data_IF_817172011986
#
_entry.id   IF_817172011986
#
_cell.length_a   1.000
_cell.length_b   1.000
_cell.length_c   1.000
_cell.angle_alpha   90.00
_cell.angle_beta   90.00
_cell.angle_gamma   90.00
#
_symmetry.space_group_name_H-M   'P 1'
#
loop_
_entity.id
_entity.type
_entity.pdbx_description
1 polymer ?
#
# COMPACT_ATOMS: atom_id res chain seq x y z
N UNK A 1 -9.06 -12.68 -7.13
CA UNK A 1 -9.00 -14.11 -7.55
C UNK A 1 -8.96 -14.66 -5.99
N UNK A 2 -9.54 -15.79 -6.11
CA UNK A 2 -9.73 -15.87 -4.47
C UNK A 2 -8.70 -17.38 -4.95
N UNK A 3 -7.66 -17.30 -4.34
CA UNK A 3 -6.69 -18.76 -4.07
C UNK A 3 -6.68 -18.72 -2.78
N UNK A 4 -5.56 -19.99 -2.54
CA UNK A 4 -5.60 -20.55 -1.43
C UNK A 4 -4.73 -19.00 -0.28
N UNK A 5 -4.31 -18.08 -0.60
CA UNK A 5 -3.65 -16.89 0.26
C UNK A 5 -5.07 -15.99 0.85
N UNK A 6 -5.95 -16.39 -0.12
CA UNK A 6 -7.51 -15.64 -0.10
C UNK A 6 -7.88 -15.92 1.20
N UNK A 7 -8.40 -17.41 0.94
CA UNK A 7 -8.68 -18.35 1.89
C UNK A 7 -8.51 -18.54 3.39
N UNK A 8 -7.18 -17.82 3.22
CA UNK A 8 -6.55 -18.02 5.19
C UNK A 8 -6.44 -16.35 5.56
N UNK A 9 -7.29 -14.94 5.03
CA UNK A 9 -7.26 -14.04 4.78
C UNK A 9 -8.22 -13.87 5.58
N UNK A 10 -8.35 -12.80 7.02
CA UNK A 10 -9.51 -12.36 7.34
C UNK A 10 -10.23 -10.84 6.54
N UNK A 11 -9.69 -10.66 6.13
CA UNK A 11 -10.24 -9.88 4.86
C UNK A 11 -8.95 -10.06 3.10
N UNK A 12 -10.36 -10.19 2.45
CA UNK A 12 -10.07 -10.56 0.90
C UNK A 12 -10.67 -9.44 0.42
N UNK A 13 -9.71 -8.55 -0.54
CA UNK A 13 -10.19 -7.18 -1.25
C UNK A 13 -9.92 -7.82 -2.69
N UNK A 14 -11.31 -8.28 -3.60
CA UNK A 14 -10.96 -8.69 -4.73
C UNK A 14 -11.15 -7.36 -5.69
N UNK A 15 -10.03 -6.57 -5.82
CA UNK A 15 -10.46 -5.34 -6.46
C UNK A 15 -10.42 -5.72 -8.10
N UNK A 16 -11.14 -4.78 -8.89
CA UNK A 16 -10.78 -4.92 -10.35
C UNK A 16 -9.33 -4.60 -10.61
N UNK A 17 -8.94 -5.34 -11.68
CA UNK A 17 -8.00 -5.44 -12.31
C UNK A 17 -7.45 -3.65 -12.74
N UNK A 18 -6.52 -4.09 -11.90
CA UNK A 18 -5.39 -2.53 -12.35
C UNK A 18 -6.41 -0.88 -11.78
N UNK A 19 -6.95 -1.42 -10.43
CA UNK A 19 -7.24 -0.58 -9.52
C UNK A 19 -5.87 -0.49 -8.43
N UNK A 20 -4.87 -0.46 -8.62
CA UNK A 20 -4.46 -0.98 -7.14
C UNK A 20 -4.34 0.51 -6.54
N UNK A 21 -3.76 1.38 -7.38
CA UNK A 21 -3.65 2.78 -6.86
C UNK A 21 -4.71 3.47 -6.15
N UNK A 22 -6.01 3.55 -7.12
CA UNK A 22 -6.70 4.12 -6.29
C UNK A 22 -7.69 3.31 -4.44
N UNK A 23 -6.94 2.19 -4.25
CA UNK A 23 -7.14 1.25 -3.39
C UNK A 23 -6.18 1.99 -2.23
N UNK A 24 -4.64 1.93 -2.45
CA UNK A 24 -3.74 2.20 -2.07
C UNK A 24 -3.54 4.37 -1.62
N UNK A 25 -4.21 4.53 -2.76
CA UNK A 25 -4.04 5.88 -1.91
C UNK A 25 -5.60 6.48 -1.00
N UNK A 26 -6.46 5.10 -1.73
CA UNK A 26 -8.06 5.40 -0.80
C UNK A 26 -7.67 5.31 0.80
N UNK A 27 -7.21 4.52 0.89
CA UNK A 27 -6.28 3.93 1.97
C UNK A 27 -5.46 4.96 2.88
N UNK A 28 -4.36 5.54 1.94
CA UNK A 28 -3.62 6.82 2.81
C UNK A 28 -5.04 8.06 2.92
N UNK A 29 -5.60 8.25 2.28
CA UNK A 29 -6.65 9.51 2.75
C UNK A 29 -7.48 9.02 3.82
N UNK A 30 -7.54 7.78 4.38
CA UNK A 30 -7.98 7.34 5.09
C UNK A 30 -7.31 7.84 6.43
N UNK A 31 -6.35 7.17 6.71
CA UNK A 31 -5.18 7.54 7.49
C UNK A 31 -5.00 8.87 7.77
N UNK A 32 -4.76 10.10 6.89
CA UNK A 32 -4.82 11.05 7.10
C UNK A 32 -5.93 12.26 7.58
N UNK A 33 -7.33 11.23 6.88
CA UNK A 33 -8.29 12.23 8.08
C UNK A 33 -8.37 11.47 9.24
N UNK A 34 -7.96 10.54 9.49
CA UNK A 34 -8.21 9.67 10.56
C UNK A 34 -7.53 10.41 12.00
N UNK A 35 -6.24 11.35 11.13
CA UNK A 35 -4.58 11.51 12.05
C UNK A 35 -4.31 10.07 12.30
N UNK A 36 -4.26 9.15 11.51
CA UNK A 36 -3.83 8.20 12.22
C UNK A 36 -2.06 7.87 11.07
N UNK A 37 -1.19 8.79 10.95
CA UNK A 37 -0.32 9.17 10.08
C UNK A 37 0.91 9.37 11.66
N UNK A 38 2.15 9.33 11.54
CA UNK A 38 3.15 9.64 11.67
C UNK A 38 3.96 10.53 11.15
N UNK A 39 3.42 11.87 12.14
CA UNK A 39 3.28 13.24 11.69
C UNK A 39 4.62 13.64 11.61
N UNK A 40 5.49 13.31 13.00
CA UNK A 40 6.93 13.31 13.37
C UNK A 40 7.82 12.44 12.17
N UNK A 41 7.45 11.40 12.19
CA UNK A 41 7.97 10.86 10.65
C UNK A 41 8.38 11.23 9.65
N UNK A 42 6.63 11.68 9.16
CA UNK A 42 6.88 12.61 8.15
C UNK A 42 7.61 13.42 7.77
N UNK A 43 8.20 14.57 9.12
CA UNK A 43 8.35 16.00 8.68
C UNK A 43 10.21 15.59 8.72
N UNK A 44 10.09 14.37 9.19
CA UNK A 44 11.77 14.58 10.10
C UNK A 44 12.49 13.52 8.46
N UNK A 45 11.45 12.42 7.70
CA UNK A 45 11.98 11.50 6.76
C UNK A 45 11.52 11.32 5.52
N UNK A 46 11.22 12.23 4.95
CA UNK A 46 10.16 12.51 3.92
C UNK A 46 10.22 13.87 3.28
N UNK A 47 9.47 13.88 2.25
CA UNK A 47 9.68 14.87 1.01
C UNK A 47 8.35 15.08 0.20
N UNK A 48 8.23 16.39 -0.23
CA UNK A 48 7.08 16.21 -1.02
C UNK A 48 5.83 16.28 -0.33
N UNK A 49 5.58 15.82 1.06
CA UNK A 49 4.20 15.74 1.97
C UNK A 49 3.40 16.90 1.20
N UNK A 50 3.62 18.39 0.99
CA UNK A 50 2.74 19.36 1.23
C UNK A 50 1.66 19.19 -0.26
N UNK A 51 1.94 18.29 -1.29
CA UNK A 51 1.73 18.01 -2.16
C UNK A 51 0.53 16.89 -2.33
N UNK A 52 0.73 15.90 -1.12
CA UNK A 52 0.05 14.75 -0.73
C UNK A 52 -1.78 15.24 -0.33
N UNK A 53 -1.38 15.84 0.51
CA UNK A 53 -3.05 16.04 1.23
C UNK A 53 -4.11 16.83 0.37
N UNK A 54 -3.55 17.72 -0.48
CA UNK A 54 -4.57 18.03 -1.56
C UNK A 54 -4.99 16.71 -2.89
N UNK A 55 -4.00 15.93 -3.11
CA UNK A 55 -4.10 15.03 -4.00
C UNK A 55 -5.10 13.80 -3.45
N UNK A 56 -4.86 13.49 -1.95
CA UNK A 56 -5.81 12.82 -1.60
C UNK A 56 -7.26 12.81 -1.22
N UNK A 57 -7.71 14.35 -1.69
CA UNK A 57 -8.89 14.45 -1.57
C UNK A 57 -10.00 13.92 -2.58
N UNK A 58 -9.33 13.70 -3.48
CA UNK A 58 -9.81 13.12 -5.06
C UNK A 58 -10.08 11.17 -4.55
N UNK A 59 -9.60 10.53 -3.41
CA UNK A 59 -9.92 9.39 -3.23
C UNK A 59 -10.44 9.27 -1.80
N UNK A 60 -11.77 10.00 -1.37
CA UNK A 60 -13.00 9.59 -1.35
C UNK A 60 -13.14 7.91 -0.83
N UNK A 61 -14.20 7.75 0.42
CA UNK A 61 -13.89 5.91 0.21
C UNK A 61 -15.37 5.46 -1.00
N UNK A 62 -15.95 6.20 -1.15
CA UNK A 62 -17.00 6.54 -1.97
C UNK A 62 -16.89 6.22 -3.86
N UNK A 63 -15.92 6.97 -3.69
CA UNK A 63 -14.79 6.89 -5.12
C UNK A 63 -14.23 5.91 -5.51
N UNK A 64 -13.31 5.71 -4.25
CA UNK A 64 -12.51 4.23 -4.37
C UNK A 64 -13.18 3.04 -4.13
N UNK A 65 -14.60 2.68 -3.71
CA UNK A 65 -15.04 1.68 -4.26
C UNK A 65 -15.77 1.85 -5.29
N UNK A 66 -16.17 3.32 -6.16
CA UNK A 66 -16.73 2.76 -7.19
C UNK A 66 -15.45 2.34 -8.54
N UNK A 67 -14.43 3.12 -8.07
CA UNK A 67 -12.90 2.43 -8.81
C UNK A 67 -13.20 0.87 -9.17
N UNK A 68 -12.84 0.68 -7.38
CA UNK A 68 -11.99 -0.67 -7.41
C UNK A 68 -13.29 -1.88 -7.30
N UNK A 69 -14.40 -1.29 -7.30
CA UNK A 69 -15.42 -2.34 -7.58
C UNK A 69 -15.92 -3.06 -5.69
N UNK A 70 -14.91 -2.72 -5.01
CA UNK A 70 -15.37 -3.23 -3.60
C UNK A 70 -16.25 -2.52 -2.47
N UNK A 71 -16.80 -3.08 -1.65
CA UNK A 71 -17.44 -2.52 -0.43
C UNK A 71 -16.76 -1.56 -0.07
N UNK A 72 -17.39 -0.46 0.40
CA UNK A 72 -16.79 0.93 1.12
C UNK A 72 -16.54 0.76 2.89
N UNK A 73 -17.23 -0.39 3.10
CA UNK A 73 -16.93 -1.27 4.97
C UNK A 73 -15.64 -1.72 5.01
N UNK A 74 -15.28 -2.02 3.41
CA UNK A 74 -13.63 -3.46 3.46
C UNK A 74 -12.70 -2.43 3.36
N UNK A 75 -13.27 -1.45 3.11
CA UNK A 75 -12.34 -0.21 2.67
C UNK A 75 -11.87 0.12 4.14
N UNK A 76 -12.79 0.62 4.64
CA UNK A 76 -12.85 1.29 5.54
C UNK A 76 -11.91 0.50 7.20
N UNK A 77 -12.27 -1.00 6.74
CA UNK A 77 -11.76 -1.94 7.38
C UNK A 77 -10.27 -2.13 7.24
N UNK A 78 -10.06 -2.18 6.37
CA UNK A 78 -8.28 -2.60 6.01
C UNK A 78 -7.62 -0.68 6.21
N UNK A 79 -8.24 0.18 6.43
CA UNK A 79 -7.59 1.59 6.78
C UNK A 79 -7.31 1.52 8.41
N UNK A 80 -8.62 0.86 9.12
CA UNK A 80 -8.68 0.77 10.30
C UNK A 80 -7.88 0.09 10.57
N UNK A 81 -7.38 -1.18 10.29
CA UNK A 81 -6.78 -2.25 10.76
C UNK A 81 -5.28 -2.16 10.68
N UNK A 82 -4.65 -1.02 9.34
CA UNK A 82 -3.42 -0.34 9.09
C UNK A 82 -2.99 0.42 10.39
N UNK A 83 -4.44 1.41 11.05
CA UNK A 83 -4.20 2.35 11.89
C UNK A 83 -3.70 1.80 13.14
N UNK A 84 -4.67 0.39 13.13
CA UNK A 84 -4.77 0.35 15.00
C UNK A 84 -3.28 -1.05 14.64
N UNK A 85 -2.64 -1.34 13.81
CA UNK A 85 -1.74 -2.40 13.87
C UNK A 85 -0.43 -2.70 14.46
N UNK A 86 -0.12 -1.04 14.52
CA UNK A 86 1.17 -0.20 15.25
C UNK A 86 2.50 -0.95 14.36
N UNK A 87 3.01 -1.89 14.30
CA UNK A 87 4.08 -3.17 13.18
C UNK A 87 2.92 -3.74 12.27
N UNK A 88 3.20 -3.33 10.96
CA UNK A 88 2.77 -3.82 9.77
C UNK A 88 3.51 -4.30 8.64
N UNK A 89 3.57 -5.53 8.01
CA UNK A 89 4.36 -5.35 6.70
C UNK A 89 2.99 -5.50 5.42
N UNK A 90 3.40 -4.94 4.23
CA UNK A 90 3.11 -5.46 2.66
C UNK A 90 3.81 -6.39 2.29
N UNK A 91 3.25 -7.08 1.46
CA UNK A 91 4.33 -7.91 0.82
C UNK A 91 3.48 -7.95 -0.78
N UNK A 92 4.38 -7.85 -2.16
CA UNK A 92 3.82 -8.10 -2.94
C UNK A 92 5.00 -8.62 -4.31
N UNK A 93 4.33 -9.30 -5.15
CA UNK A 93 5.15 -10.00 -6.31
C UNK A 93 4.17 -9.26 -7.75
N UNK A 94 4.36 -10.05 -8.72
CA UNK A 94 4.30 -9.66 -10.04
C UNK A 94 2.58 -9.42 -10.29
N UNK A 95 1.94 -9.40 -9.60
CA UNK A 95 0.50 -8.59 -9.26
C UNK A 95 0.64 -6.86 -9.38
N UNK A 96 1.48 -6.23 -8.78
CA UNK A 96 1.73 -5.29 -8.66
C UNK A 96 3.01 -4.76 -9.62
N UNK A 97 4.20 -5.45 -9.77
CA UNK A 97 5.30 -4.92 -10.27
C UNK A 97 5.03 -5.33 -12.02
N UNK A 98 4.28 -6.35 -12.45
CA UNK A 98 3.82 -6.59 -13.89
C UNK A 98 2.45 -5.45 -14.59
N UNK A 99 2.70 -4.19 -14.24
CA UNK A 99 1.70 -3.18 -14.94
C UNK A 99 2.37 -2.35 -15.65
N UNK A 100 1.79 -1.39 -16.36
CA UNK A 100 2.05 -0.32 -16.39
C UNK A 100 2.32 1.00 -15.87
N UNK A 101 1.68 0.59 -14.41
CA UNK A 101 1.88 1.67 -13.50
C UNK A 101 2.67 0.75 -12.59
N UNK A 102 3.18 -0.34 -12.32
CA UNK A 102 4.01 -0.83 -12.19
C UNK A 102 4.77 -0.58 -10.30
N UNK A 103 5.60 1.25 -11.06
CA UNK A 103 6.81 1.50 -10.65
C UNK A 103 5.31 2.80 -9.55
N UNK A 104 4.56 3.29 -9.98
CA UNK A 104 3.45 4.09 -8.89
C UNK A 104 2.71 3.35 -7.78
N UNK A 105 2.84 1.77 -8.29
CA UNK A 105 1.65 1.00 -7.50
C UNK A 105 2.74 1.01 -6.47
N UNK A 106 3.92 0.58 -6.63
CA UNK A 106 5.12 0.83 -5.43
C UNK A 106 4.86 1.81 -4.83
N UNK A 107 5.34 2.84 -5.31
CA UNK A 107 5.25 4.04 -4.69
C UNK A 107 4.03 4.05 -3.94
N UNK A 108 2.83 4.20 -4.19
CA UNK A 108 1.89 4.41 -3.69
C UNK A 108 1.83 3.44 -1.77
N UNK A 109 2.35 2.16 -2.25
CA UNK A 109 2.49 1.16 -1.22
C UNK A 109 3.61 1.65 -0.09
N UNK A 110 5.04 2.18 -0.84
CA UNK A 110 5.79 2.94 -0.04
C UNK A 110 5.75 4.17 0.90
N UNK A 111 4.26 4.68 0.19
CA UNK A 111 3.82 5.95 0.72
C UNK A 111 2.80 5.56 2.04
N UNK A 112 2.34 4.30 2.13
CA UNK A 112 1.78 4.27 3.26
C UNK A 112 2.66 3.99 4.11
N UNK A 113 3.62 3.04 4.34
CA UNK A 113 4.43 2.42 5.81
C UNK A 113 5.43 4.05 5.88
N UNK A 114 5.58 4.88 5.10
CA UNK A 114 6.02 6.66 5.22
C UNK A 114 5.46 7.36 5.80
N UNK A 115 4.07 7.27 5.82
CA UNK A 115 2.78 7.75 6.52
C UNK A 115 2.69 7.36 7.89
N UNK A 116 2.77 6.09 8.14
CA UNK A 116 2.30 5.46 9.45
C UNK A 116 3.99 5.29 10.02
N UNK A 117 5.33 5.64 9.41
CA UNK A 117 6.58 5.43 10.22
C UNK A 117 6.52 3.61 10.38
N UNK A 118 5.85 2.90 10.31
CA UNK A 118 5.86 1.19 9.43
C UNK A 118 6.94 1.38 8.77
N UNK A 119 8.42 1.34 9.13
CA UNK A 119 9.83 0.63 8.26
C UNK A 119 10.66 1.40 9.00
N UNK A 120 11.72 0.39 8.84
CA UNK A 120 12.89 0.45 9.84
C UNK A 120 12.82 0.09 11.54
N UNK A 121 11.50 -0.88 11.58
CA UNK A 121 11.50 -1.43 12.62
C UNK A 121 10.96 -2.89 12.59
N UNK A 122 11.33 -3.65 13.55
CA UNK A 122 11.10 -4.92 13.63
C UNK A 122 9.66 -5.03 13.43
N UNK A 123 9.15 -6.20 12.47
CA UNK A 123 7.63 -6.52 11.78
C UNK A 123 6.80 -5.42 10.93
N UNK A 124 7.86 -4.19 10.78
CA UNK A 124 7.53 -2.84 10.07
C UNK A 124 7.74 -2.74 8.59
N UNK A 125 7.49 -2.85 7.06
CA UNK A 125 7.85 -2.29 6.17
C UNK A 125 7.34 -3.02 4.88
N UNK A 126 7.50 -2.58 3.80
CA UNK A 126 6.96 -2.70 2.44
C UNK A 126 8.10 -4.04 1.51
N UNK A 127 7.34 -5.27 2.06
CA UNK A 127 8.75 -6.04 1.71
C UNK A 127 8.26 -6.76 0.15
N UNK A 128 9.04 -6.62 -1.10
CA UNK A 128 8.69 -6.73 -2.32
C UNK A 128 9.61 -8.69 -2.47
N UNK A 129 8.43 -9.38 -2.70
CA UNK A 129 9.12 -10.55 -2.69
C UNK A 129 9.67 -10.94 -4.33
N UNK A 130 10.19 -11.78 -4.47
CA UNK A 130 11.16 -11.65 -5.54
C UNK A 130 11.20 -13.68 -5.87
N UNK A 131 10.62 -13.93 -7.39
CA UNK A 131 10.09 -15.14 -7.22
C UNK A 131 11.25 -16.39 -8.11
N UNK A 132 12.56 -15.42 -8.47
CA UNK A 132 14.03 -16.34 -8.80
C UNK A 132 14.53 -16.20 -7.64
N UNK A 133 15.24 -17.37 -7.51
CA UNK A 133 16.39 -17.98 -6.47
C UNK A 133 17.37 -17.10 -5.79
N UNK A 134 17.67 -15.95 -7.49
CA UNK A 134 19.06 -15.31 -7.27
C UNK A 134 18.83 -13.94 -7.96
N UNK A 135 17.47 -14.02 -8.53
CA UNK A 135 17.06 -12.18 -9.34
C UNK A 135 17.84 -11.14 -8.18
N UNK A 136 17.83 -11.65 -6.80
CA UNK A 136 18.44 -10.12 -6.33
C UNK A 136 19.38 -10.46 -6.59
N UNK A 137 20.69 -11.68 -6.21
CA UNK A 137 22.06 -11.28 -6.53
C UNK A 137 22.60 -11.18 -7.99
N UNK A 138 21.97 -11.45 -8.52
CA UNK A 138 22.00 -11.41 -10.26
C UNK A 138 21.88 -9.48 -10.24
N UNK A 139 21.01 -8.82 -9.58
CA UNK A 139 20.72 -7.86 -9.97
C UNK A 139 22.09 -6.91 -9.43
N UNK A 140 22.44 -7.24 -8.26
CA UNK A 140 23.86 -6.91 -7.38
C UNK A 140 24.57 -6.85 -8.33
N UNK A 141 25.56 -7.95 -8.71
CA UNK A 141 26.10 -7.62 -9.79
C UNK A 141 26.17 -6.85 -10.87
N UNK A 142 24.75 -6.81 -11.12
CA UNK A 142 24.38 -5.81 -12.79
C UNK A 142 24.32 -6.97 -14.16
N UNK A 143 24.25 -7.90 -13.39
CA UNK A 143 23.92 -9.04 -14.44
C UNK A 143 22.70 -8.85 -15.29
N UNK A 144 22.12 -8.66 -16.38
CA UNK A 144 21.01 -8.21 -17.06
C UNK A 144 20.36 -9.42 -18.23
#
# INVERSE_FOLDING_TARGET
>A
RQTATAEKADLYLPIRPGTDLALLNGLLHLLVKNDAIDRDFIARSTTGWEAMEPFLDEYAPQTVAEITGLPVEDILTAARWIAEAGEWMSLWTMGLNQSIAGTWNTNALCNLHLATGAICRPGSGPFSLTGQPNAMGGREMGYM
#
